data_IF_499515850804
#
_entry.id   IF_499515850804
#
_cell.length_a   1.000
_cell.length_b   1.000
_cell.length_c   1.000
_cell.angle_alpha   90.00
_cell.angle_beta   90.00
_cell.angle_gamma   90.00
#
_symmetry.space_group_name_H-M   'P 1'
#
loop_
_entity.id
_entity.type
_entity.pdbx_description
1 polymer ?
#
# COMPACT_ATOMS: atom_id res chain seq x y z
N UNK A 1 -2.46 5.97 -9.12
CA UNK A 1 -3.18 6.55 -7.88
C UNK A 1 -4.42 7.19 -8.86
N UNK A 2 -3.06 8.78 -9.32
CA UNK A 2 -3.91 10.07 -10.38
C UNK A 2 -5.59 9.50 -11.30
N UNK A 3 -5.24 8.73 -11.59
CA UNK A 3 -5.99 7.85 -12.89
C UNK A 3 -7.45 7.43 -12.01
N UNK A 4 -7.10 6.64 -10.74
CA UNK A 4 -8.31 6.45 -9.59
C UNK A 4 -8.78 7.63 -8.78
N UNK A 5 -7.94 8.17 -8.54
CA UNK A 5 -8.36 9.80 -7.56
C UNK A 5 -9.70 10.63 -8.73
N UNK A 6 -9.14 10.76 -9.94
CA UNK A 6 -10.08 11.66 -10.59
C UNK A 6 -11.27 10.80 -11.17
N UNK A 7 -11.03 9.76 -11.36
CA UNK A 7 -12.66 9.25 -11.97
C UNK A 7 -13.23 9.22 -11.19
N UNK A 8 -15.30 9.85 -11.97
CA UNK A 8 -16.20 10.05 -11.00
C UNK A 8 -16.66 8.43 -10.49
N UNK A 9 -16.36 7.95 -11.38
CA UNK A 9 -17.26 6.14 -10.68
C UNK A 9 -16.01 5.41 -9.46
N UNK A 10 -15.11 5.73 -9.26
CA UNK A 10 -14.21 5.15 -8.53
C UNK A 10 -14.77 5.69 -7.11
N UNK A 11 -15.19 5.12 -5.85
CA UNK A 11 -15.83 5.24 -5.01
C UNK A 11 -14.14 5.12 -3.60
N UNK A 12 -13.26 4.07 -3.70
CA UNK A 12 -12.38 3.99 -2.94
C UNK A 12 -11.57 3.39 -3.83
N UNK A 13 -10.19 3.08 -3.26
CA UNK A 13 -8.96 2.37 -3.31
C UNK A 13 -8.49 1.12 -2.80
N UNK A 14 -7.96 0.49 -3.14
CA UNK A 14 -7.13 -0.73 -2.09
C UNK A 14 -5.90 -1.26 -2.98
N UNK A 15 -4.78 -0.14 -2.38
CA UNK A 15 -3.37 -0.23 -2.84
C UNK A 15 -2.67 -1.74 -2.30
N UNK A 16 -2.41 -3.04 -2.62
CA UNK A 16 -1.94 -4.34 -3.18
C UNK A 16 -0.50 -3.98 -3.76
N UNK A 17 0.76 -3.49 -2.33
CA UNK A 17 2.00 -3.94 -3.07
C UNK A 17 2.83 -4.97 -2.37
N UNK A 18 3.88 -4.83 -2.90
CA UNK A 18 5.40 -5.81 -1.67
C UNK A 18 6.08 -5.57 -1.48
N UNK A 19 6.85 -6.19 -1.17
CA UNK A 19 8.34 -5.53 -0.63
C UNK A 19 9.17 -5.04 -2.01
N UNK A 20 10.11 -4.25 -1.41
CA UNK A 20 10.86 -4.11 -2.40
C UNK A 20 10.95 -2.71 -3.38
N UNK A 21 12.03 -1.73 -3.80
CA UNK A 21 11.54 -0.51 -3.91
C UNK A 21 10.75 0.34 -3.34
N UNK A 22 10.64 1.74 -4.01
CA UNK A 22 9.97 2.78 -3.45
C UNK A 22 8.87 3.18 -3.57
N UNK A 23 7.94 2.14 -4.73
CA UNK A 23 6.73 2.78 -5.20
C UNK A 23 5.81 3.18 -3.97
N UNK A 24 5.55 2.04 -3.68
CA UNK A 24 4.17 2.61 -2.35
C UNK A 24 4.22 3.58 -1.52
N UNK A 25 5.44 3.31 -1.58
CA UNK A 25 5.73 5.05 -0.52
C UNK A 25 5.86 6.37 -1.06
N UNK A 26 6.23 6.32 -2.34
CA UNK A 26 6.06 7.47 -3.16
C UNK A 26 4.79 7.29 -3.59
N UNK A 27 3.87 6.48 -4.01
CA UNK A 27 2.60 6.72 -3.89
C UNK A 27 1.65 6.81 -2.79
N UNK A 28 1.96 6.51 -1.76
CA UNK A 28 1.43 7.13 -0.16
C UNK A 28 1.78 8.61 -0.57
N UNK A 29 2.92 9.32 -0.12
CA UNK A 29 3.06 10.61 -0.15
C UNK A 29 2.11 11.37 -1.10
N UNK A 30 2.27 10.49 -3.00
CA UNK A 30 1.11 11.29 -3.24
C UNK A 30 -0.10 11.40 -3.08
N UNK A 31 -0.32 10.30 -2.11
CA UNK A 31 -2.05 10.01 -1.97
C UNK A 31 -2.14 11.22 -0.85
N UNK A 32 -1.41 11.53 0.37
CA UNK A 32 -1.28 12.65 1.42
C UNK A 32 -1.49 13.62 0.70
N UNK A 33 -1.24 13.92 -0.28
CA UNK A 33 -1.68 15.60 -0.86
C UNK A 33 -2.31 15.83 -1.86
N UNK A 34 -2.86 14.58 -2.41
CA UNK A 34 -3.49 14.80 -3.75
C UNK A 34 -5.15 13.59 -3.29
N UNK A 35 -5.18 12.91 -2.74
CA UNK A 35 -6.12 11.78 -2.69
C UNK A 35 -7.17 12.17 -2.29
N UNK A 36 -8.21 12.28 -2.54
CA UNK A 36 -9.53 12.32 -1.50
C UNK A 36 -10.32 12.25 -2.00
N UNK A 37 -10.12 10.74 -2.05
CA UNK A 37 -10.82 9.08 -2.03
C UNK A 37 -10.41 8.40 -0.66
N UNK A 38 -11.15 7.40 -0.22
CA UNK A 38 -10.30 6.58 0.88
C UNK A 38 -9.52 5.39 0.57
N UNK A 39 -8.60 5.25 1.00
CA UNK A 39 -7.51 4.76 0.49
C UNK A 39 -7.54 3.10 1.62
N UNK A 40 -7.81 1.65 1.12
CA UNK A 40 -6.68 0.80 1.90
C UNK A 40 -5.71 0.27 1.44
N UNK A 41 -4.53 0.14 2.38
CA UNK A 41 -3.10 -0.45 2.11
C UNK A 41 -3.05 -1.52 2.79
N UNK A 42 -2.07 -2.49 2.03
CA UNK A 42 -1.62 -3.89 1.84
C UNK A 42 0.00 -4.21 1.45
N UNK A 43 0.75 -4.74 2.46
CA UNK A 43 1.84 -5.21 1.73
C UNK A 43 2.30 -6.51 2.08
N UNK A 44 2.64 -7.51 0.67
CA UNK A 44 2.70 -8.87 0.81
C UNK A 44 4.43 -8.78 1.21
N UNK A 45 4.68 -9.95 1.82
CA UNK A 45 6.15 -10.43 1.91
C UNK A 45 6.83 -9.87 3.36
N UNK A 46 5.97 -8.97 4.40
CA UNK A 46 6.19 -9.67 5.41
C UNK A 46 7.12 -10.44 6.45
N UNK A 47 6.50 -11.77 5.67
CA UNK A 47 7.29 -12.78 6.36
C UNK A 47 8.84 -13.23 5.60
N UNK A 48 8.88 -12.34 4.47
CA UNK A 48 10.07 -12.66 4.01
C UNK A 48 11.42 -12.93 4.31
N UNK A 49 12.83 -13.49 3.89
CA UNK A 49 13.59 -13.17 4.66
C UNK A 49 14.43 -12.54 4.10
N UNK A 50 15.48 -11.47 4.96
CA UNK A 50 16.43 -10.53 4.79
C UNK A 50 17.10 -11.73 3.34
N UNK A 51 17.41 -10.23 2.51
CA UNK A 51 18.09 -10.84 0.86
C UNK A 51 17.53 -11.99 0.15
N UNK A 52 16.44 -12.61 0.56
CA UNK A 52 15.94 -13.64 -0.28
C UNK A 52 15.03 -13.01 -1.66
N UNK A 53 15.29 -13.18 -2.92
CA UNK A 53 14.41 -12.85 -3.79
C UNK A 53 12.90 -13.73 -3.57
N UNK A 54 11.91 -13.21 -3.79
CA UNK A 54 10.57 -13.91 -3.86
C UNK A 54 9.90 -13.88 -4.41
N UNK A 55 10.32 -14.92 -6.37
CA UNK A 55 9.51 -14.97 -7.20
C UNK A 55 9.41 -13.93 -8.25
N UNK A 56 8.73 -12.92 -7.85
CA UNK A 56 8.85 -11.47 -8.69
C UNK A 56 10.16 -11.10 -8.23
N UNK A 57 10.55 -10.67 -10.22
CA UNK A 57 11.87 -10.05 -9.99
C UNK A 57 12.39 -8.92 -9.76
N UNK A 58 11.41 -8.07 -8.71
CA UNK A 58 11.55 -6.97 -8.10
C UNK A 58 11.16 -6.68 -6.13
N UNK A 59 10.75 -8.19 -5.79
CA UNK A 59 10.80 -8.43 -4.65
C UNK A 59 12.10 -8.79 -3.59
N UNK A 60 12.71 -7.97 -3.51
CA UNK A 60 13.99 -8.15 -3.35
C UNK A 60 14.44 -7.04 -2.12
N UNK A 61 14.53 -7.13 -0.87
CA UNK A 61 14.90 -6.06 0.23
C UNK A 61 16.43 -5.62 -0.29
N UNK A 62 15.78 -4.49 -0.55
CA UNK A 62 17.61 -3.43 -0.48
C UNK A 62 17.55 -3.13 0.11
N UNK A 63 17.11 -2.35 1.81
CA UNK A 63 17.11 -2.22 2.67
C UNK A 63 16.05 -1.16 3.17
N UNK A 64 16.53 -0.83 4.66
CA UNK A 64 15.25 0.27 5.05
C UNK A 64 14.22 0.22 4.44
N UNK A 65 13.68 1.54 4.00
CA UNK A 65 12.08 1.57 3.12
C UNK A 65 11.48 0.40 2.96
N UNK A 66 12.32 -0.77 2.10
CA UNK A 66 11.96 -1.24 1.15
C UNK A 66 11.04 -2.22 1.59
N UNK A 67 11.17 -2.52 3.15
CA UNK A 67 10.26 -3.62 4.32
C UNK A 67 9.12 -3.54 4.36
N UNK A 68 8.02 -4.18 4.63
CA UNK A 68 6.84 -4.06 4.27
C UNK A 68 6.63 -3.30 5.75
N UNK A 69 6.91 -3.47 6.75
CA UNK A 69 6.94 -2.49 7.67
C UNK A 69 7.05 -1.33 7.75
N UNK A 70 8.13 -0.65 6.93
CA UNK A 70 8.76 0.82 6.78
C UNK A 70 7.61 1.51 5.26
N UNK A 71 7.24 0.16 4.74
CA UNK A 71 5.98 0.72 3.85
C UNK A 71 4.77 1.27 4.63
N UNK A 72 4.31 -0.07 5.19
CA UNK A 72 2.85 0.04 6.14
C UNK A 72 3.08 1.69 7.01
N UNK A 73 4.20 1.47 8.15
CA UNK A 73 3.86 2.79 8.49
C UNK A 73 4.21 4.05 7.64
N UNK A 74 5.15 4.31 6.77
CA UNK A 74 4.68 5.44 5.41
C UNK A 74 3.00 5.57 4.99
N UNK A 75 2.47 4.14 5.15
CA UNK A 75 0.98 4.46 4.23
C UNK A 75 0.15 5.42 5.31
N UNK A 76 0.25 4.74 6.28
CA UNK A 76 -0.67 5.26 7.80
C UNK A 76 -0.26 6.78 7.98
N UNK A 77 1.19 6.97 8.09
CA UNK A 77 1.41 8.19 8.07
C UNK A 77 1.02 9.26 7.37
N UNK A 78 0.65 8.56 5.83
CA UNK A 78 -0.24 9.10 4.98
C UNK A 78 -1.58 9.28 4.74
N UNK A 79 -2.32 8.76 5.63
CA UNK A 79 -3.65 8.59 5.94
C UNK A 79 -4.04 7.66 5.23
N UNK A 80 -3.70 6.27 5.06
CA UNK A 80 -4.09 5.02 4.77
C UNK A 80 -4.89 4.11 5.79
N UNK A 81 -6.12 3.47 5.92
CA UNK A 81 -6.45 2.87 6.17
C UNK A 81 -5.44 1.12 6.25
N UNK A 82 -4.62 0.93 6.80
CA UNK A 82 -3.56 -0.25 6.80
C UNK A 82 -4.36 -1.44 7.19
N UNK A 83 -3.65 -2.68 6.74
CA UNK A 83 -4.04 -3.91 6.77
C UNK A 83 -2.44 -4.65 6.64
N UNK A 84 -2.68 -6.07 7.63
CA UNK A 84 -1.34 -6.68 7.48
C UNK A 84 -2.05 -8.40 7.20
N UNK A 85 -3.44 -8.21 7.00
CA UNK A 85 -3.97 -9.42 6.69
C UNK A 85 -4.68 -9.20 5.09
N UNK A 86 -4.57 -9.67 4.63
CA UNK A 86 -5.14 -9.51 2.83
C UNK A 86 -6.81 -10.17 2.81
N UNK A 87 -7.71 -10.67 4.24
CA UNK A 87 -9.00 -10.76 4.05
C UNK A 87 -9.56 -9.78 4.68
N UNK A 88 -9.13 -9.22 5.84
CA UNK A 88 -9.60 -8.30 5.86
C UNK A 88 -9.80 -6.43 5.07
N UNK A 89 -8.93 -6.74 3.47
CA UNK A 89 -9.14 -5.78 2.83
C UNK A 89 -10.08 -5.26 2.51
N UNK A 90 -11.37 -6.29 2.23
CA UNK A 90 -12.72 -5.78 1.81
C UNK A 90 -13.52 -4.99 2.78
N UNK A 91 -13.50 -6.07 4.34
CA UNK A 91 -14.24 -5.61 5.01
C UNK A 91 -13.71 -4.21 5.34
N UNK A 92 -12.58 -3.76 5.39
CA UNK A 92 -11.97 -2.33 5.74
C UNK A 92 -12.34 -1.32 4.81
N UNK A 93 -12.04 -1.70 3.49
CA UNK A 93 -12.72 -0.59 2.62
C UNK A 93 -14.11 -0.56 2.31
N UNK A 94 -15.05 -1.50 2.67
CA UNK A 94 -16.31 -1.34 3.36
C UNK A 94 -16.89 -0.32 4.07
N UNK A 95 -16.18 -0.38 4.70
CA UNK A 95 -16.42 0.61 6.34
C UNK A 95 -15.77 1.93 6.25
N UNK A 96 -15.34 2.03 4.98
CA UNK A 96 -14.58 3.26 4.70
C UNK A 96 -16.09 4.14 3.51
N UNK A 97 -16.46 3.70 2.73
CA UNK A 97 -17.69 3.66 2.25
C UNK A 97 -18.93 4.20 3.25
N UNK A 98 -19.85 4.97 2.48
CA UNK A 98 -21.14 5.72 3.46
C UNK A 98 -22.37 4.97 2.86
#
# INVERSE_FOLDING_TARGET
MKAFNDDPDTDAVIMIGEIGGPDEAEAARWCKDNMKKPIVGFIAGVTAPPGKRMGHAGALISGGADTADAKLAIMEECGFTITRNPSEMGRLLKGLLK
#
